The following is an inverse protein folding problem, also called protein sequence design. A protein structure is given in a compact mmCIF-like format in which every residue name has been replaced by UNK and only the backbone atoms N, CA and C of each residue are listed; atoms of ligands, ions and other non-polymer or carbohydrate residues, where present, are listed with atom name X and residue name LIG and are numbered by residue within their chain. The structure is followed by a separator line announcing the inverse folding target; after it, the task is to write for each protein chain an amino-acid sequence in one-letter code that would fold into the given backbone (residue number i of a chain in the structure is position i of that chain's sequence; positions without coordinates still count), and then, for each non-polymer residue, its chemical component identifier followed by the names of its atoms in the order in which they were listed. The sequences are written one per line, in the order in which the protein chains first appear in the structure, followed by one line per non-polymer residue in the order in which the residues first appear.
data_IF_067302077331
#
_entry.id   IF_067302077331
#
_cell.length_a   1.000
_cell.length_b   1.000
_cell.length_c   1.000
_cell.angle_alpha   90.00
_cell.angle_beta   90.00
_cell.angle_gamma   90.00
#
_symmetry.space_group_name_H-M   'P 1'
#
loop_
_entity.id
_entity.type
_entity.pdbx_description
1 polymer ?
#
# COMPACT_ATOMS: atom_id res chain seq x y z
N UNK A 1 -22.72 -58.36 38.35
CA UNK A 1 -24.13 -58.82 37.68
C UNK A 1 -24.27 -58.20 36.28
N UNK A 2 -23.38 -58.66 35.01
CA UNK A 2 -24.01 -58.73 33.69
C UNK A 2 -24.07 -57.50 32.87
N UNK A 3 -23.11 -57.46 32.58
CA UNK A 3 -22.46 -57.99 30.87
C UNK A 3 -23.94 -57.06 29.55
N UNK A 4 -23.19 -56.87 28.68
CA UNK A 4 -23.38 -57.20 27.01
C UNK A 4 -22.99 -55.85 26.47
N UNK A 5 -22.50 -55.49 25.77
CA UNK A 5 -21.79 -55.67 24.94
C UNK A 5 -22.26 -56.24 23.93
N UNK A 6 -22.20 -54.94 22.39
CA UNK A 6 -22.25 -55.40 21.00
C UNK A 6 -21.41 -54.56 20.33
N UNK A 7 -20.65 -54.92 19.11
CA UNK A 7 -19.88 -54.58 18.00
C UNK A 7 -20.71 -54.25 17.08
N UNK A 8 -20.35 -53.63 16.15
CA UNK A 8 -20.58 -53.50 14.93
C UNK A 8 -19.62 -52.17 14.08
N UNK A 9 -19.30 -53.41 13.10
CA UNK A 9 -18.41 -52.84 12.08
C UNK A 9 -18.14 -51.87 11.41
N UNK A 10 -17.07 -51.09 10.80
CA UNK A 10 -16.63 -50.65 9.74
C UNK A 10 -17.50 -50.57 8.06
N UNK A 11 -17.25 -48.51 7.70
CA UNK A 11 -17.25 -48.65 6.36
C UNK A 11 -16.22 -47.55 6.46
N UNK A 12 -15.25 -47.60 5.60
CA UNK A 12 -14.00 -46.39 5.05
C UNK A 12 -14.88 -45.57 4.27
N UNK A 13 -14.70 -44.65 3.92
CA UNK A 13 -15.26 -43.64 2.64
C UNK A 13 -13.59 -42.26 3.32
N UNK A 14 -13.05 -42.94 1.70
CA UNK A 14 -12.06 -41.61 1.44
C UNK A 14 -12.72 -40.71 1.30
N UNK A 15 -12.83 -39.07 1.64
CA UNK A 15 -13.19 -37.84 1.37
C UNK A 15 -11.38 -37.52 1.19
N UNK A 16 -11.66 -36.66 0.27
CA UNK A 16 -10.73 -35.58 -0.07
C UNK A 16 -10.89 -34.21 1.12
N UNK A 17 -10.51 -33.59 1.68
CA UNK A 17 -10.68 -32.47 1.98
C UNK A 17 -9.81 -31.24 1.11
N UNK A 18 -10.31 -30.48 0.97
CA UNK A 18 -10.17 -29.52 0.52
C UNK A 18 -9.42 -28.30 1.85
N UNK A 19 -8.52 -27.37 1.72
CA UNK A 19 -8.02 -26.90 2.61
C UNK A 19 -8.93 -25.62 2.12
N UNK A 20 -9.31 -25.04 2.74
CA UNK A 20 -10.06 -23.77 2.62
C UNK A 20 -9.56 -22.93 4.03
N UNK A 21 -8.56 -21.95 3.20
CA UNK A 21 -8.09 -20.99 3.95
C UNK A 21 -9.16 -20.04 4.55
N UNK A 22 -9.66 -19.91 5.81
CA UNK A 22 -10.56 -19.39 6.17
C UNK A 22 -9.83 -18.00 6.93
N UNK A 23 -9.53 -16.87 6.07
CA UNK A 23 -9.06 -16.33 7.19
C UNK A 23 -10.75 -15.60 8.49
N UNK A 24 -10.09 -15.47 9.68
CA UNK A 24 -10.82 -15.55 10.63
C UNK A 24 -10.58 -14.37 11.19
N UNK A 25 -10.83 -13.23 10.48
CA UNK A 25 -11.13 -11.58 11.09
C UNK A 25 -11.80 -11.80 12.17
N UNK A 26 -11.82 -10.82 13.60
CA UNK A 26 -12.29 -10.98 14.75
C UNK A 26 -13.49 -10.29 14.27
N UNK A 27 -14.82 -11.21 14.08
CA UNK A 27 -16.10 -10.63 14.26
C UNK A 27 -16.62 -10.66 15.58
N UNK A 28 -16.46 -9.20 16.58
CA UNK A 28 -16.77 -8.75 17.51
C UNK A 28 -18.46 -8.15 17.65
N UNK A 29 -19.39 -8.12 16.48
CA UNK A 29 -20.62 -7.62 16.36
C UNK A 29 -21.07 -8.33 15.41
N UNK A 30 -22.44 -8.79 15.81
CA UNK A 30 -23.46 -9.48 14.95
C UNK A 30 -24.25 -8.76 13.72
N UNK A 31 -23.03 -7.65 13.48
CA UNK A 31 -23.93 -6.74 12.36
C UNK A 31 -23.00 -7.73 11.15
N UNK A 32 -23.84 -7.60 10.06
CA UNK A 32 -23.00 -7.58 8.61
C UNK A 32 -22.03 -6.67 8.32
N UNK A 33 -21.02 -7.39 7.37
CA UNK A 33 -19.60 -5.85 6.76
C UNK A 33 -20.46 -5.44 6.05
N UNK A 34 -19.92 -4.08 6.18
CA UNK A 34 -20.44 -2.86 5.32
C UNK A 34 -20.35 -3.03 3.88
N UNK A 35 -19.36 -3.94 3.37
CA UNK A 35 -18.46 -4.08 2.22
C UNK A 35 -18.37 -5.63 2.47
N UNK A 36 -18.89 -6.67 1.28
CA UNK A 36 -18.17 -8.00 1.48
C UNK A 36 -17.87 -8.26 0.03
N UNK A 37 -16.94 -8.61 -0.27
CA UNK A 37 -16.12 -8.83 -1.41
C UNK A 37 -16.53 -10.65 -1.77
N UNK A 38 -17.05 -11.62 -2.18
CA UNK A 38 -17.01 -12.88 -2.37
C UNK A 38 -16.68 -13.54 -3.41
N UNK A 39 -15.23 -13.94 -3.72
CA UNK A 39 -14.76 -14.48 -5.06
C UNK A 39 -14.49 -13.29 -6.15
N UNK A 40 -14.65 -12.44 -5.77
CA UNK A 40 -14.01 -11.13 -6.75
C UNK A 40 -13.33 -11.32 -7.92
N UNK A 41 -13.49 -11.20 -8.99
CA UNK A 41 -12.47 -11.22 -10.40
C UNK A 41 -13.23 -10.15 -11.26
N UNK A 42 -12.04 -9.51 -12.47
CA UNK A 42 -12.03 -9.08 -13.02
C UNK A 42 -11.43 -9.28 -14.31
N UNK A 43 -11.99 -9.80 -15.81
CA UNK A 43 -11.19 -9.88 -16.85
C UNK A 43 -11.46 -8.59 -17.94
N UNK A 44 -10.53 -8.46 -18.02
CA UNK A 44 -10.67 -7.47 -19.19
C UNK A 44 -10.19 -8.12 -20.81
N UNK A 45 -11.15 -7.66 -21.80
CA UNK A 45 -11.05 -8.68 -23.25
C UNK A 45 -9.97 -7.59 -23.89
N UNK A 46 -9.04 -7.56 -24.15
CA UNK A 46 -8.23 -7.28 -25.11
C UNK A 46 -7.74 -7.76 -27.13
N UNK A 47 -7.86 -7.26 -27.98
CA UNK A 47 -7.62 -8.35 -28.97
C UNK A 47 -7.76 -9.91 -28.43
N UNK A 48 -8.77 -10.05 -28.32
CA UNK A 48 -9.20 -11.29 -28.23
C UNK A 48 -8.47 -11.67 -27.26
N UNK A 49 -7.81 -11.21 -26.16
CA UNK A 49 -6.92 -12.00 -24.78
C UNK A 49 -7.87 -11.26 -23.79
N UNK A 50 -8.06 -12.44 -22.81
CA UNK A 50 -8.71 -12.27 -21.49
C UNK A 50 -6.82 -11.74 -20.74
N UNK A 51 -7.35 -10.45 -20.24
CA UNK A 51 -6.47 -9.90 -19.24
C UNK A 51 -6.57 -9.80 -17.89
N UNK A 52 -6.46 -10.35 -16.75
CA UNK A 52 -6.98 -10.06 -15.54
C UNK A 52 -6.79 -9.17 -14.87
N UNK A 53 -7.32 -8.59 -14.48
CA UNK A 53 -7.33 -7.00 -13.36
C UNK A 53 -7.15 -7.19 -12.19
N UNK A 54 -8.29 -8.26 -12.18
CA UNK A 54 -8.51 -8.59 -10.58
C UNK A 54 -8.71 -10.28 -10.81
N UNK A 55 -7.71 -10.80 -10.40
CA UNK A 55 -7.70 -12.49 -10.32
C UNK A 55 -8.75 -13.00 -9.25
N UNK A 56 -8.93 -12.56 -7.96
CA UNK A 56 -9.55 -13.51 -7.13
C UNK A 56 -9.79 -12.68 -5.75
N UNK A 57 -10.85 -11.77 -5.01
CA UNK A 57 -10.53 -11.38 -3.95
C UNK A 57 -11.99 -11.73 -2.96
N UNK A 58 -11.59 -11.98 -1.88
CA UNK A 58 -12.32 -12.40 -0.72
C UNK A 58 -12.19 -11.24 0.46
N UNK A 59 -12.85 -10.66 0.79
CA UNK A 59 -12.23 -9.19 1.90
C UNK A 59 -14.02 -9.10 1.92
N UNK A 60 -14.07 -8.66 3.79
CA UNK A 60 -14.81 -8.17 4.26
C UNK A 60 -14.30 -6.86 5.33
N UNK A 61 -15.06 -5.75 5.00
CA UNK A 61 -14.65 -4.55 5.26
C UNK A 61 -15.96 -4.03 6.79
N UNK A 62 -15.22 -3.76 7.93
CA UNK A 62 -16.51 -3.42 8.90
C UNK A 62 -17.25 -2.29 8.45
N UNK A 63 -18.31 -2.36 9.13
CA UNK A 63 -18.66 -0.72 9.52
C UNK A 63 -17.94 0.52 10.66
N UNK A 64 -17.92 2.06 9.59
CA UNK A 64 -16.96 2.97 10.54
C UNK A 64 -15.88 2.52 10.63
N UNK A 65 -15.15 0.90 9.74
CA UNK A 65 -14.00 1.24 9.18
C UNK A 65 -13.05 2.21 8.28
N UNK A 66 -11.87 2.89 8.47
CA UNK A 66 -11.01 3.67 7.57
C UNK A 66 -10.30 2.05 7.07
N UNK A 67 -10.49 1.46 5.39
CA UNK A 67 -9.73 0.70 5.12
C UNK A 67 -8.94 0.88 3.89
N UNK A 68 -8.19 0.90 3.52
CA UNK A 68 -7.01 0.82 2.51
C UNK A 68 -6.93 -0.49 0.99
N UNK A 69 -7.25 0.12 0.37
CA UNK A 69 -6.41 -0.83 -0.98
C UNK A 69 -5.02 0.12 -0.91
N UNK A 70 -4.25 -0.78 -0.98
CA UNK A 70 -2.53 -0.15 -1.04
C UNK A 70 -1.65 -1.32 -1.88
N UNK A 71 -0.76 -0.47 -3.20
CA UNK A 71 -0.17 -1.43 -3.83
C UNK A 71 0.31 -0.54 -5.16
N UNK A 72 1.18 -0.84 -5.96
CA UNK A 72 1.61 -0.49 -7.19
C UNK A 72 0.68 0.16 -8.21
N UNK A 73 1.04 1.06 -9.28
CA UNK A 73 0.19 1.21 -10.33
C UNK A 73 -0.70 -0.14 -10.70
N UNK A 74 -1.44 -0.30 -11.69
CA UNK A 74 -2.13 -1.36 -11.99
C UNK A 74 -2.11 -2.51 -11.59
N UNK A 75 -2.04 -2.91 -10.07
CA UNK A 75 -1.99 -3.93 -9.38
C UNK A 75 -3.68 -4.46 -9.42
N UNK A 76 -4.86 -3.12 -10.07
CA UNK A 76 -6.30 -3.46 -9.64
C UNK A 76 -7.22 -2.91 -8.88
N UNK A 77 -6.68 -1.65 -7.66
CA UNK A 77 -6.86 -1.19 -7.02
C UNK A 77 -8.29 -0.21 -7.32
N UNK A 78 -8.18 0.43 -8.13
CA UNK A 78 -9.29 1.41 -8.82
C UNK A 78 -10.14 0.57 -9.79
N UNK A 79 -9.66 -0.68 -10.22
CA UNK A 79 -10.72 -1.60 -10.72
C UNK A 79 -11.53 -2.21 -9.68
N UNK A 80 -11.65 -2.95 -8.31
CA UNK A 80 -11.38 -2.96 -7.30
C UNK A 80 -12.88 -2.25 -6.80
N UNK A 81 -12.43 -0.64 -6.81
CA UNK A 81 -12.90 0.42 -6.62
C UNK A 81 -14.58 0.69 -7.30
N UNK A 82 -14.13 0.42 -8.40
CA UNK A 82 -15.20 1.12 -9.22
C UNK A 82 -16.11 -0.09 -9.44
N UNK A 83 -15.47 -1.80 -9.17
CA UNK A 83 -16.83 -2.48 -9.24
C UNK A 83 -17.27 -2.50 -7.71
N UNK A 84 -16.95 -2.05 -7.13
CA UNK A 84 -17.75 -1.98 -5.66
C UNK A 84 -18.70 -0.63 -5.98
N UNK A 85 -18.18 0.62 -6.52
CA UNK A 85 -19.00 1.43 -6.49
C UNK A 85 -20.25 1.23 -7.61
N UNK A 86 -19.85 -0.15 -8.54
CA UNK A 86 -21.01 -0.35 -9.84
C UNK A 86 -20.52 0.40 -10.96
N UNK A 87 -19.51 0.85 -11.44
CA UNK A 87 -18.67 1.32 -12.51
C UNK A 87 -18.08 0.03 -13.49
N UNK A 88 -17.76 -0.98 -12.69
CA UNK A 88 -17.42 -1.73 -13.49
C UNK A 88 -17.88 -3.27 -12.75
N UNK A 89 -18.84 -4.33 -13.48
CA UNK A 89 -19.13 -4.89 -13.40
C UNK A 89 -18.06 -6.48 -12.98
N UNK A 90 -18.07 -7.15 -12.38
CA UNK A 90 -17.13 -7.84 -12.15
C UNK A 90 -17.49 -9.38 -12.84
N UNK A 91 -16.60 -10.13 -13.41
CA UNK A 91 -16.27 -11.37 -14.13
C UNK A 91 -16.84 -12.69 -13.41
N UNK A 92 -16.68 -12.30 -12.22
CA UNK A 92 -16.54 -13.59 -11.39
C UNK A 92 -17.13 -13.20 -10.00
N UNK A 93 -18.01 -13.76 -9.04
CA UNK A 93 -18.02 -13.41 -7.74
C UNK A 93 -19.15 -12.33 -7.40
N UNK A 94 -19.28 -11.77 -6.23
CA UNK A 94 -20.74 -10.95 -5.68
C UNK A 94 -20.39 -10.39 -5.35
N UNK A 95 -20.83 -9.25 -4.95
CA UNK A 95 -20.32 -7.92 -4.25
C UNK A 95 -21.57 -7.86 -3.56
N UNK A 96 -21.58 -7.49 -1.93
CA UNK A 96 -22.65 -7.47 -1.18
C UNK A 96 -22.14 -5.99 -0.65
N UNK A 97 -23.32 -5.01 0.26
CA UNK A 97 -23.70 -3.95 0.57
C UNK A 97 -24.20 -4.10 1.87
N UNK A 98 -23.86 -3.88 3.44
CA UNK A 98 -24.69 -4.44 4.35
C UNK A 98 -25.59 -5.46 4.07
N UNK A 99 -24.43 -6.39 3.81
CA UNK A 99 -25.30 -8.10 3.40
C UNK A 99 -26.26 -7.94 2.03
N UNK A 100 -26.48 -7.25 1.38
CA UNK A 100 -27.56 -7.30 -0.02
C UNK A 100 -26.74 -7.10 -1.13
N UNK A 101 -27.28 -8.03 -1.81
CA UNK A 101 -26.24 -8.17 -2.97
C UNK A 101 -26.39 -7.14 -4.40
N UNK A 102 -25.74 -6.50 -4.45
CA UNK A 102 -25.20 -5.13 -5.63
C UNK A 102 -24.47 -5.41 -6.81
N UNK A 103 -24.11 -6.75 -7.17
CA UNK A 103 -23.50 -7.20 -8.01
C UNK A 103 -24.25 -6.36 -9.58
N UNK A 104 -25.26 -6.99 -9.70
CA UNK A 104 -25.59 -5.96 -10.92
C UNK A 104 -26.73 -4.60 -11.01
N UNK A 105 -26.19 -4.12 -9.61
CA UNK A 105 -27.28 -3.08 -9.46
C UNK A 105 -26.05 -1.57 -10.12
N UNK A 106 -26.78 -0.52 -10.74
CA UNK A 106 -26.12 0.04 -11.05
C UNK A 106 -25.41 1.18 -10.20
N UNK A 107 -24.73 2.19 -10.59
CA UNK A 107 -24.29 2.96 -9.56
C UNK A 107 -24.53 4.20 -8.89
N UNK A 108 -25.75 4.07 -9.45
CA UNK A 108 -27.33 5.50 -8.99
C UNK A 108 -28.25 4.95 -7.81
N UNK A 109 -28.12 3.61 -7.72
CA UNK A 109 -28.92 2.60 -7.22
C UNK A 109 -27.76 2.55 -5.91
N UNK A 110 -26.76 2.18 -5.79
CA UNK A 110 -26.29 2.02 -4.78
C UNK A 110 -25.41 2.74 -3.62
N UNK A 111 -26.00 2.57 -2.58
CA UNK A 111 -25.74 3.32 -1.70
C UNK A 111 -24.05 3.70 -0.45
N UNK A 112 -23.51 4.02 -1.83
CA UNK A 112 -22.37 4.57 -1.77
C UNK A 112 -21.89 5.90 -3.06
N UNK A 113 -21.10 6.43 -2.13
CA UNK A 113 -20.68 7.80 -2.92
C UNK A 113 -18.95 7.76 -3.15
N UNK A 114 -18.40 7.87 -4.49
CA UNK A 114 -16.88 7.86 -5.13
C UNK A 114 -16.43 9.25 -5.23
N UNK A 115 -15.40 9.50 -4.50
CA UNK A 115 -14.48 10.75 -4.95
C UNK A 115 -13.69 10.61 -5.82
N UNK A 116 -13.57 11.31 -6.90
CA UNK A 116 -12.86 10.49 -7.91
C UNK A 116 -10.93 11.56 -7.80
N UNK A 117 -9.99 11.20 -7.99
CA UNK A 117 -9.07 12.04 -8.44
C UNK A 117 -8.99 13.33 -8.11
N UNK A 118 -9.85 14.00 -9.63
CA UNK A 118 -10.24 15.20 -9.54
C UNK A 118 -11.24 16.03 -9.22
N UNK A 119 -11.55 15.22 -8.29
CA UNK A 119 -12.83 15.75 -7.60
C UNK A 119 -14.35 16.18 -8.03
N UNK A 120 -13.95 16.48 -9.40
CA UNK A 120 -15.24 16.19 -10.08
C UNK A 120 -16.29 17.25 -9.44
N UNK A 121 -15.85 18.45 -8.98
CA UNK A 121 -16.78 19.48 -8.67
C UNK A 121 -17.56 20.33 -9.73
N UNK A 122 -18.85 20.69 -9.66
CA UNK A 122 -19.76 21.45 -10.93
C UNK A 122 -19.03 23.09 -10.82
N UNK A 123 -18.25 23.07 -11.69
CA UNK A 123 -18.01 24.89 -12.02
C UNK A 123 -19.09 25.98 -12.04
N UNK A 124 -20.17 25.23 -12.38
CA UNK A 124 -21.44 26.39 -11.92
C UNK A 124 -22.72 26.67 -11.19
N UNK A 125 -21.53 25.60 -9.83
CA UNK A 125 -22.32 25.95 -8.85
C UNK A 125 -21.01 26.38 -7.85
N UNK A 126 -21.56 27.37 -6.77
CA UNK A 126 -21.06 27.58 -5.85
C UNK A 126 -20.84 26.28 -4.43
N UNK A 127 -20.18 26.87 -3.76
CA UNK A 127 -19.76 25.34 -2.80
C UNK A 127 -20.74 24.88 -2.03
N UNK A 128 -21.69 25.82 -1.34
CA UNK A 128 -22.34 25.49 -0.83
C UNK A 128 -23.59 24.67 -1.78
N UNK A 129 -24.04 24.82 -3.34
CA UNK A 129 -24.72 24.58 -3.99
C UNK A 129 -24.23 23.16 -4.41
N UNK A 130 -22.77 23.06 -4.65
CA UNK A 130 -22.15 21.59 -5.09
C UNK A 130 -22.54 20.51 -3.70
N UNK A 131 -22.41 20.83 -2.70
CA UNK A 131 -22.65 19.95 -1.40
C UNK A 131 -24.09 19.89 -1.50
N UNK A 132 -25.20 20.96 -1.39
CA UNK A 132 -26.49 20.75 -1.65
C UNK A 132 -27.12 19.45 -2.90
N UNK A 133 -26.24 19.26 -3.90
CA UNK A 133 -26.84 18.95 -5.24
C UNK A 133 -27.40 17.69 -4.69
N UNK A 134 -26.62 16.68 -4.06
CA UNK A 134 -27.20 15.04 -3.79
C UNK A 134 -28.63 15.22 -3.06
N UNK A 135 -28.73 16.15 -1.96
CA UNK A 135 -29.93 16.44 -1.27
C UNK A 135 -31.18 17.08 -2.12
N UNK A 136 -30.78 17.74 -2.81
CA UNK A 136 -31.64 18.47 -4.02
C UNK A 136 -32.45 17.44 -4.64
N UNK A 137 -31.23 16.02 -4.81
CA UNK A 137 -31.62 15.01 -6.28
C UNK A 137 -32.93 14.22 -5.38
N UNK A 138 -32.75 13.79 -3.64
CA UNK A 138 -33.31 13.38 -3.27
C UNK A 138 -34.94 13.65 -2.72
N UNK A 139 -35.09 15.64 -3.20
CA UNK A 139 -36.47 15.88 -2.77
C UNK A 139 -36.32 17.14 -1.31
N UNK A 140 -34.94 17.13 -0.86
CA UNK A 140 -34.27 17.71 0.52
C UNK A 140 -34.88 19.16 0.21
N UNK A 141 -35.89 19.95 0.55
CA UNK A 141 -35.66 21.72 0.68
C UNK A 141 -36.22 22.14 1.55
N UNK A 142 -35.87 23.83 1.49
CA UNK A 142 -36.36 24.47 2.33
C UNK A 142 -35.42 24.64 3.12
N UNK A 143 -35.88 24.40 4.60
CA UNK A 143 -34.89 24.77 6.22
C UNK A 143 -33.89 23.14 6.22
N UNK A 144 -34.36 22.55 6.10
CA UNK A 144 -33.64 21.15 6.60
C UNK A 144 -32.42 21.38 5.12
N UNK A 145 -32.44 21.52 4.08
CA UNK A 145 -31.61 21.33 3.08
C UNK A 145 -30.27 22.59 3.77
N UNK A 146 -30.71 23.51 3.78
CA UNK A 146 -30.24 24.65 4.20
C UNK A 146 -29.01 24.24 5.93
N UNK A 147 -29.90 23.78 6.81
CA UNK A 147 -29.10 22.63 8.14
C UNK A 147 -28.33 21.77 7.57
N UNK A 148 -28.74 20.78 7.08
CA UNK A 148 -27.62 19.79 6.66
C UNK A 148 -26.63 20.60 5.69
N UNK A 149 -26.58 21.19 4.37
CA UNK A 149 -25.21 21.64 4.14
C UNK A 149 -24.38 22.92 4.60
N UNK A 150 -25.19 23.69 6.20
CA UNK A 150 -24.48 24.61 6.97
C UNK A 150 -23.72 23.27 7.93
N UNK A 151 -24.06 22.22 9.24
CA UNK A 151 -23.58 21.88 9.38
C UNK A 151 -22.45 20.47 8.57
N UNK A 152 -22.56 20.35 7.41
CA UNK A 152 -21.24 19.51 6.56
C UNK A 152 -20.30 20.52 6.38
N UNK A 153 -20.75 21.73 5.85
CA UNK A 153 -19.75 22.58 6.03
C UNK A 153 -19.04 23.14 6.87
N UNK A 154 -19.64 23.19 8.28
CA UNK A 154 -18.78 23.63 9.88
C UNK A 154 -18.12 22.42 9.52
N UNK A 155 -18.27 20.98 9.22
CA UNK A 155 -17.58 19.75 9.61
C UNK A 155 -16.03 20.01 8.50
N UNK A 156 -16.21 20.54 7.24
CA UNK A 156 -14.82 20.65 7.01
C UNK A 156 -14.41 22.30 6.96
N UNK A 157 -14.86 22.99 7.34
CA UNK A 157 -14.27 24.13 7.77
C UNK A 157 -14.65 24.88 6.45
N UNK A 158 -15.42 25.52 5.67
CA UNK A 158 -15.97 25.86 4.61
C UNK A 158 -16.54 26.93 4.95
N UNK A 159 -17.43 27.01 5.52
CA UNK A 159 -19.19 27.56 6.01
C UNK A 159 -18.35 29.35 5.80
N UNK A 160 -17.83 30.34 5.54
CA UNK A 160 -16.92 31.15 5.43
C UNK A 160 -16.79 31.27 3.78
N UNK A 161 -17.13 30.38 3.02
CA UNK A 161 -16.27 29.74 1.28
C UNK A 161 -17.65 29.55 1.32
N UNK A 162 -19.16 29.40 1.40
CA UNK A 162 -20.32 28.55 1.10
C UNK A 162 -20.65 29.15 -1.04
N UNK A 163 -20.55 30.38 -0.82
CA UNK A 163 -21.04 31.33 -1.48
C UNK A 163 -20.11 31.47 -3.02
N UNK A 164 -18.06 31.11 -2.58
CA UNK A 164 -17.39 30.57 -4.10
C UNK A 164 -17.01 29.67 -4.58
N UNK A 165 -17.33 29.97 -5.88
CA UNK A 165 -16.99 29.16 -7.07
C UNK A 165 -15.96 27.96 -7.00
N UNK A 166 -15.78 27.00 -7.77
CA UNK A 166 -14.72 26.03 -7.26
C UNK A 166 -13.19 26.56 -7.97
N UNK A 167 -13.32 27.54 -8.88
CA UNK A 167 -12.25 28.31 -9.38
C UNK A 167 -11.04 29.36 -8.24
N UNK A 168 -12.24 29.29 -7.53
CA UNK A 168 -11.56 30.54 -6.89
C UNK A 168 -10.88 29.68 -5.21
N UNK A 169 -11.17 28.47 -5.55
CA UNK A 169 -10.47 27.49 -3.84
C UNK A 169 -9.41 26.89 -4.33
N UNK A 170 -8.51 26.84 -3.54
CA UNK A 170 -7.01 26.02 -3.24
C UNK A 170 -7.74 24.29 -3.77
N UNK A 171 -6.80 23.80 -3.83
CA UNK A 171 -6.85 22.34 -4.14
C UNK A 171 -7.22 21.29 -2.79
N UNK A 172 -6.46 21.81 -1.55
CA UNK A 172 -7.50 21.13 -0.29
C UNK A 172 -8.89 22.07 -0.05
N UNK A 173 -8.96 22.96 -0.30
CA UNK A 173 -10.55 23.35 -0.37
C UNK A 173 -11.02 22.57 -1.53
N UNK A 174 -11.18 22.68 -2.66
CA UNK A 174 -12.06 21.84 -3.78
C UNK A 174 -12.04 20.79 -3.31
N UNK A 175 -11.21 19.61 -2.87
CA UNK A 175 -10.98 18.14 -2.10
C UNK A 175 -12.11 17.99 -1.04
N UNK A 176 -12.17 19.46 0.01
CA UNK A 176 -12.60 19.64 1.71
C UNK A 176 -14.63 19.63 0.90
N UNK A 177 -14.55 20.50 -0.16
CA UNK A 177 -16.16 20.80 -1.08
C UNK A 177 -16.85 19.00 -1.54
N UNK A 178 -15.72 18.60 -2.28
CA UNK A 178 -15.54 17.45 -2.92
C UNK A 178 -16.20 16.14 -1.50
N UNK A 179 -15.53 16.52 -0.43
CA UNK A 179 -16.00 15.52 0.42
C UNK A 179 -16.94 15.40 0.91
N UNK A 180 -17.66 17.03 1.64
CA UNK A 180 -18.63 17.33 1.86
C UNK A 180 -19.87 16.85 1.30
N UNK A 181 -20.06 17.60 -0.38
CA UNK A 181 -20.92 16.89 -0.86
C UNK A 181 -20.99 15.10 -1.23
N UNK A 182 -20.21 14.23 -1.16
CA UNK A 182 -20.22 12.95 -0.91
C UNK A 182 -20.92 12.66 0.66
N UNK A 183 -20.15 13.25 1.76
CA UNK A 183 -21.35 13.09 2.82
C UNK A 183 -22.04 13.33 3.17
N UNK A 184 -22.67 14.09 2.84
CA UNK A 184 -24.07 15.18 3.26
C UNK A 184 -25.32 14.33 2.54
N UNK A 185 -25.18 13.23 1.98
CA UNK A 185 -26.04 12.59 1.48
C UNK A 185 -26.18 10.80 2.95
N UNK A 186 -24.91 10.71 3.73
CA UNK A 186 -24.94 9.87 4.67
C UNK A 186 -24.58 8.22 4.25
N UNK A 187 -23.77 7.73 2.94
CA UNK A 187 -23.78 6.72 2.39
C UNK A 187 -23.59 5.57 3.35
N UNK A 188 -23.54 4.61 3.14
CA UNK A 188 -23.67 3.16 3.76
C UNK A 188 -21.87 3.08 3.75
N UNK A 189 -21.28 3.45 2.70
CA UNK A 189 -19.74 3.68 1.96
C UNK A 189 -19.01 4.77 1.68
N UNK A 190 -17.86 5.94 1.81
CA UNK A 190 -17.74 6.59 0.94
C UNK A 190 -16.05 5.95 0.45
N UNK A 191 -16.42 6.16 -0.88
CA UNK A 191 -15.19 5.63 -1.94
C UNK A 191 -14.35 6.88 -2.02
N UNK A 192 -13.08 6.54 -2.08
CA UNK A 192 -11.97 7.50 -2.32
C UNK A 192 -10.84 7.17 -3.21
N UNK A 193 -10.63 7.43 -4.30
CA UNK A 193 -9.79 6.96 -5.66
C UNK A 193 -8.23 8.04 -5.72
N UNK A 194 -7.56 7.81 -4.50
CA UNK A 194 -5.89 8.70 -4.72
C UNK A 194 -6.37 9.96 -4.24
N UNK A 195 -7.54 10.41 -3.31
CA UNK A 195 -8.03 11.49 -3.34
C UNK A 195 -6.74 13.07 -3.40
N UNK A 196 -5.56 12.33 -2.07
CA UNK A 196 -4.60 13.19 -2.05
C UNK A 196 -3.40 13.48 -2.56
N UNK A 197 -3.50 12.80 -4.02
CA UNK A 197 -2.25 12.68 -5.05
C UNK A 197 -2.06 13.59 -5.49
N UNK A 198 -3.06 14.79 -5.76
CA UNK A 198 -2.56 16.01 -6.76
C UNK A 198 -2.20 17.16 -5.64
N UNK A 199 -1.87 17.08 -4.38
CA UNK A 199 -1.30 18.00 -3.27
C UNK A 199 -0.03 17.77 -3.18
N UNK A 200 0.46 18.96 -2.39
CA UNK A 200 1.91 19.05 -1.89
C UNK A 200 2.06 18.62 -0.69
N UNK A 201 3.21 18.19 -0.02
CA UNK A 201 3.58 17.20 1.00
C UNK A 201 3.14 17.42 2.33
N UNK A 202 2.90 19.08 2.43
CA UNK A 202 3.18 19.35 3.39
C UNK A 202 1.16 19.81 3.82
N UNK A 203 0.70 20.21 2.72
CA UNK A 203 -1.00 20.09 2.23
C UNK A 203 -1.23 18.60 2.36
N UNK A 204 -1.04 17.59 2.24
CA UNK A 204 -1.41 16.26 2.05
C UNK A 204 -1.34 15.73 3.56
N UNK A 205 0.04 15.77 4.30
CA UNK A 205 -0.14 15.60 6.03
C UNK A 205 -1.38 16.60 6.42
N UNK A 206 -1.47 17.47 6.19
CA UNK A 206 -2.55 18.19 7.14
C UNK A 206 -4.30 17.46 6.74
N UNK A 207 -4.10 17.33 5.37
CA UNK A 207 -5.45 16.42 5.04
C UNK A 207 -5.42 15.08 5.57
N UNK A 208 -4.21 14.44 5.99
CA UNK A 208 -5.01 13.04 6.35
C UNK A 208 -5.43 12.84 7.66
N UNK A 209 -4.85 14.05 8.50
CA UNK A 209 -5.32 13.98 9.98
C UNK A 209 -6.31 14.61 9.57
N UNK A 210 -6.72 15.53 9.13
CA UNK A 210 -8.83 15.89 8.89
C UNK A 210 -9.68 14.55 8.50
N UNK A 211 -8.73 14.09 7.36
CA UNK A 211 -9.74 13.05 6.81
C UNK A 211 -10.30 12.31 7.64
N UNK A 212 -9.13 11.61 8.84
CA UNK A 212 -9.34 10.66 9.72
C UNK A 212 -10.02 11.20 11.06
N UNK A 213 -10.02 12.34 11.10
CA UNK A 213 -11.01 12.99 12.23
C UNK A 213 -12.10 12.89 11.71
N UNK A 214 -12.77 13.71 10.37
CA UNK A 214 -13.78 13.29 9.56
C UNK A 214 -14.56 12.22 9.17
N UNK A 215 -14.10 11.01 9.24
CA UNK A 215 -14.39 9.44 9.29
C UNK A 215 -14.82 9.40 10.78
N UNK A 216 -14.02 9.51 11.42
CA UNK A 216 -14.68 9.48 12.91
C UNK A 216 -15.95 10.09 13.56
N UNK A 217 -15.68 11.27 13.46
CA UNK A 217 -16.89 11.81 13.50
C UNK A 217 -18.15 11.61 12.91
N UNK A 218 -18.25 11.42 11.64
CA UNK A 218 -19.00 10.76 10.55
C UNK A 218 -19.87 9.40 11.05
N UNK A 219 -18.78 8.44 11.36
CA UNK A 219 -18.90 6.82 11.49
C UNK A 219 -19.28 6.48 10.38
N UNK A 220 -19.16 6.70 9.23
CA UNK A 220 -19.27 6.06 8.02
C UNK A 220 -18.30 5.19 7.72
N UNK A 221 -18.00 4.05 6.78
CA UNK A 221 -16.88 3.72 6.48
C UNK A 221 -16.12 3.76 5.03
N UNK A 222 -14.99 3.81 5.26
CA UNK A 222 -14.30 4.59 4.15
C UNK A 222 -13.46 3.62 3.63
N UNK A 223 -13.08 3.85 2.24
CA UNK A 223 -12.69 2.83 1.14
C UNK A 223 -11.79 4.01 0.43
N UNK A 224 -10.44 3.65 0.88
CA UNK A 224 -9.38 4.28 0.97
C UNK A 224 -8.67 3.89 -0.16
N UNK A 225 -8.21 4.38 -1.77
CA UNK A 225 -6.97 3.43 -2.76
C UNK A 225 -5.98 4.75 -3.05
N UNK A 226 -4.51 4.37 -2.43
CA UNK A 226 -3.68 5.25 -2.79
C UNK A 226 -2.61 3.69 -2.93
N UNK A 227 -1.57 4.63 -3.71
CA UNK A 227 -0.22 4.12 -4.02
C UNK A 227 1.01 4.43 -2.79
N UNK A 228 0.73 5.56 -1.99
CA UNK A 228 1.08 6.15 -1.36
C UNK A 228 1.55 5.25 -0.05
N UNK A 229 1.86 4.68 0.90
CA UNK A 229 2.47 3.90 2.31
C UNK A 229 2.18 4.71 2.76
N UNK A 230 2.69 6.08 3.55
CA UNK A 230 2.43 6.77 4.50
C UNK A 230 1.12 7.25 5.00
N UNK A 231 0.35 7.71 3.89
CA UNK A 231 -1.35 7.70 3.44
C UNK A 231 -1.89 6.56 4.38
N UNK A 232 -1.87 5.14 3.95
CA UNK A 232 -2.11 3.88 4.35
C UNK A 232 -1.90 3.87 5.85
N UNK A 233 -0.99 3.70 6.18
CA UNK A 233 -0.02 3.35 7.68
C UNK A 233 -0.65 4.38 8.81
N UNK A 234 -0.63 5.68 8.33
CA UNK A 234 -1.37 6.99 8.99
C UNK A 234 -2.54 6.97 9.26
N UNK A 235 -3.50 6.48 8.05
CA UNK A 235 -5.23 6.97 8.33
C UNK A 235 -5.81 5.32 8.38
N UNK A 236 -5.27 4.00 8.12
CA UNK A 236 -6.21 3.14 7.92
C UNK A 236 -6.44 2.98 9.76
N UNK A 237 -7.34 1.68 9.69
CA UNK A 237 -7.41 0.80 10.33
C UNK A 237 -7.11 -0.94 10.14
N UNK A 238 -7.45 -0.95 9.15
CA UNK A 238 -6.80 -2.33 7.97
C UNK A 238 -6.58 -1.76 6.66
N UNK A 239 -5.31 -2.72 6.23
CA UNK A 239 -4.99 -2.29 4.74
C UNK A 239 -5.20 -3.49 4.04
N UNK A 240 -5.62 -3.17 2.77
CA UNK A 240 -5.20 -4.92 1.97
C UNK A 240 -3.97 -4.16 0.85
N UNK A 241 -2.85 -5.07 0.86
CA UNK A 241 -1.68 -4.92 0.03
C UNK A 241 -1.69 -5.62 -1.01
N UNK A 242 -2.28 -4.95 -2.21
CA UNK A 242 -2.58 -5.52 -2.73
C UNK A 242 -1.07 -5.48 -4.70
N UNK A 243 -1.41 -6.90 -4.84
CA UNK A 243 0.14 -7.15 -6.40
C UNK A 243 -0.61 -7.70 -7.28
N UNK A 244 -0.04 -7.32 -8.33
CA UNK A 244 -0.75 -8.47 -9.34
C UNK A 244 -2.07 -9.26 -9.74
N UNK A 245 -3.31 -8.31 -9.26
CA UNK A 245 -4.47 -8.37 -8.89
C UNK A 245 -5.17 -9.20 -7.90
N UNK A 246 -4.49 -9.56 -7.18
CA UNK A 246 -4.03 -10.31 -5.59
C UNK A 246 -4.25 -9.62 -4.27
N UNK A 247 -4.73 -10.12 -3.00
CA UNK A 247 -4.39 -9.56 -2.18
C UNK A 247 -3.40 -10.26 -1.67
N UNK A 248 -1.85 -9.50 -1.26
CA UNK A 248 -0.70 -10.08 -0.67
C UNK A 248 -0.70 -10.60 1.18
N UNK A 249 -1.58 -9.30 1.78
CA UNK A 249 -1.60 -9.48 2.50
C UNK A 249 -2.48 -8.31 3.23
N UNK A 250 -3.56 -8.89 4.32
CA UNK A 250 -4.45 -8.39 4.81
C UNK A 250 -4.81 -8.09 6.44
N UNK A 251 -4.33 -6.75 7.13
CA UNK A 251 -4.14 -6.74 8.34
C UNK A 251 -3.98 -5.16 8.72
N UNK A 252 -3.43 -4.64 10.37
CA UNK A 252 -3.68 -3.56 10.76
C UNK A 252 -2.04 -3.24 10.43
N UNK A 253 -2.23 -2.05 10.08
CA UNK A 253 -0.79 -0.82 9.66
C UNK A 253 0.56 -1.57 10.10
N UNK A 254 0.03 -1.28 11.56
CA UNK A 254 1.63 -2.44 12.45
C UNK A 254 1.71 -3.79 11.92
N UNK A 255 1.01 -4.41 11.75
CA UNK A 255 1.23 -6.03 11.49
C UNK A 255 1.57 -5.89 9.94
N UNK A 256 1.49 -5.16 9.51
CA UNK A 256 1.73 -4.97 7.83
C UNK A 256 3.25 -4.61 8.01
N UNK A 257 3.42 -3.64 8.60
CA UNK A 257 5.10 -2.73 8.65
C UNK A 257 5.85 -3.80 9.27
N UNK A 258 5.57 -4.16 10.58
CA UNK A 258 6.62 -5.15 11.00
C UNK A 258 6.66 -6.97 11.09
N UNK A 259 5.11 -7.45 10.58
CA UNK A 259 5.38 -8.39 9.86
C UNK A 259 4.54 -9.15 8.57
N UNK A 260 5.72 -8.26 7.82
CA UNK A 260 5.41 -8.55 6.09
C UNK A 260 5.26 -10.28 5.81
N UNK A 261 4.20 -10.69 5.28
CA UNK A 261 3.72 -12.11 4.81
C UNK A 261 4.46 -12.88 3.83
N UNK A 262 4.91 -11.98 2.85
CA UNK A 262 5.76 -11.88 1.36
C UNK A 262 7.24 -11.19 1.21
N UNK A 263 7.85 -11.27 0.67
CA UNK A 263 9.06 -10.41 0.00
C UNK A 263 8.74 -9.30 -0.71
N UNK A 264 7.66 -9.42 -1.30
CA UNK A 264 6.65 -8.39 -1.57
C UNK A 264 6.26 -7.58 -1.00
N UNK A 265 5.66 -7.92 0.03
CA UNK A 265 5.23 -6.61 1.25
C UNK A 265 6.23 -6.28 2.14
N UNK A 266 7.09 -7.33 2.55
CA UNK A 266 8.61 -6.90 3.11
C UNK A 266 9.46 -5.20 2.49
N UNK A 267 9.66 -5.44 0.80
CA UNK A 267 9.94 -4.44 0.05
C UNK A 267 9.26 -3.47 -0.58
N UNK A 268 7.75 -3.84 -0.14
CA UNK A 268 7.24 -2.53 -1.18
C UNK A 268 6.71 -2.13 0.46
N UNK A 269 6.39 -2.40 1.54
CA UNK A 269 6.36 -1.22 2.59
C UNK A 269 7.19 -0.71 3.39
N UNK A 270 7.56 0.17 3.28
CA UNK A 270 9.00 0.98 3.69
C UNK A 270 10.12 0.17 3.04
N UNK A 271 10.90 0.95 3.51
CA UNK A 271 12.54 0.42 3.62
C UNK A 271 12.67 -1.56 4.28
N UNK A 272 13.37 -2.29 3.93
CA UNK A 272 13.79 -3.62 4.57
C UNK A 272 15.00 -4.26 3.97
N UNK A 273 15.26 -4.70 5.13
CA UNK A 273 16.64 -5.63 4.70
C UNK A 273 16.30 -7.13 4.58
N UNK A 274 16.60 -7.55 3.96
CA UNK A 274 16.68 -8.85 3.25
C UNK A 274 17.68 -9.47 3.25
N UNK A 275 18.13 -10.62 4.33
CA UNK A 275 18.94 -11.49 4.53
C UNK A 275 18.37 -13.18 4.05
N UNK A 276 18.84 -13.51 2.98
CA UNK A 276 18.86 -15.03 2.91
C UNK A 276 19.64 -15.33 3.77
N UNK A 277 20.09 -16.90 4.19
CA UNK A 277 20.09 -17.29 5.50
C UNK A 277 19.77 -18.94 5.37
N UNK A 278 20.59 -19.72 5.92
CA UNK A 278 21.13 -20.92 6.08
C UNK A 278 20.66 -20.96 7.62
N UNK A 279 19.46 -21.88 8.14
CA UNK A 279 18.72 -22.41 9.23
C UNK A 279 19.56 -23.25 9.79
N UNK A 280 20.53 -22.80 11.04
CA UNK A 280 21.81 -23.34 11.90
C UNK A 280 21.05 -24.76 12.51
N UNK A 281 20.14 -24.06 13.54
CA UNK A 281 19.28 -25.24 14.57
C UNK A 281 18.35 -24.04 14.54
N UNK A 282 16.81 -25.05 15.43
CA UNK A 282 16.02 -24.77 15.89
C UNK A 282 15.62 -25.26 17.48
N UNK A 283 15.32 -23.80 17.75
CA UNK A 283 15.30 -23.89 19.73
C UNK A 283 13.86 -23.45 20.27
N UNK A 284 13.53 -24.87 20.32
CA UNK A 284 11.60 -24.64 20.95
C UNK A 284 11.44 -24.18 21.94
N UNK A 285 12.68 -23.89 22.84
CA UNK A 285 12.46 -23.24 24.37
C UNK A 285 13.44 -22.19 24.44
N UNK A 286 13.15 -21.30 23.20
CA UNK A 286 14.18 -19.67 23.66
C UNK A 286 13.55 -19.17 24.48
N UNK A 287 14.31 -17.62 24.72
CA UNK A 287 13.95 -16.29 25.60
C UNK A 287 12.31 -16.07 25.76
N UNK A 288 12.05 -16.36 27.06
CA UNK A 288 10.36 -16.02 26.91
C UNK A 288 9.37 -17.69 26.90
N UNK A 289 9.90 -18.63 26.27
CA UNK A 289 9.10 -19.67 26.29
C UNK A 289 8.59 -19.25 24.67
N UNK A 290 9.59 -18.60 23.74
CA UNK A 290 9.46 -18.50 22.05
C UNK A 290 10.30 -19.52 21.70
N UNK A 291 9.47 -20.47 20.57
CA UNK A 291 10.20 -21.11 19.34
C UNK A 291 11.31 -20.04 18.82
N UNK A 292 12.79 -20.36 18.80
CA UNK A 292 13.44 -19.51 18.24
C UNK A 292 14.04 -20.36 17.17
N UNK A 293 14.68 -19.33 16.01
CA UNK A 293 15.54 -20.38 15.02
C UNK A 293 16.70 -19.29 14.72
N UNK A 294 18.12 -20.27 14.82
CA UNK A 294 19.22 -19.74 15.04
C UNK A 294 19.86 -20.12 13.27
N UNK A 295 20.41 -18.92 12.68
CA UNK A 295 20.84 -18.92 11.36
C UNK A 295 22.32 -18.62 11.17
N UNK A 296 22.69 -19.35 10.09
CA UNK A 296 24.13 -19.19 9.95
C UNK A 296 24.46 -17.50 9.69
N UNK A 297 25.72 -17.61 9.97
CA UNK A 297 26.50 -16.09 10.25
C UNK A 297 27.81 -16.20 10.40
N UNK A 298 28.82 -15.51 10.04
CA UNK A 298 30.25 -15.75 10.30
C UNK A 298 30.55 -16.44 11.70
N UNK A 299 32.18 -16.28 11.90
CA UNK A 299 32.51 -17.00 12.77
C UNK A 299 32.50 -16.40 14.44
N UNK A 300 31.91 -15.11 14.20
CA UNK A 300 31.96 -13.99 16.03
C UNK A 300 30.69 -13.49 15.29
N UNK A 301 29.49 -13.65 14.38
CA UNK A 301 28.28 -12.95 14.03
C UNK A 301 26.92 -13.92 14.32
N UNK A 302 26.53 -13.55 14.95
CA UNK A 302 25.30 -14.03 15.29
C UNK A 302 23.43 -13.54 14.60
N UNK A 303 22.72 -14.40 14.18
CA UNK A 303 21.49 -14.51 13.43
C UNK A 303 20.43 -15.42 14.22
N UNK A 304 19.45 -15.18 14.78
CA UNK A 304 18.41 -15.61 15.58
C UNK A 304 16.79 -15.06 14.84
N UNK A 305 16.07 -15.05 14.88
CA UNK A 305 14.41 -14.55 15.01
C UNK A 305 13.66 -15.80 15.68
N UNK A 306 12.36 -14.86 16.08
CA UNK A 306 11.54 -15.65 16.75
C UNK A 306 10.64 -16.35 15.47
N UNK A 307 10.58 -17.61 16.18
CA UNK A 307 9.33 -18.64 14.72
C UNK A 307 8.17 -17.76 14.88
N UNK A 308 7.62 -17.78 13.95
CA UNK A 308 5.82 -17.43 13.85
C UNK A 308 5.22 -18.78 14.06
N UNK A 309 4.05 -18.55 14.45
CA UNK A 309 3.34 -20.17 14.40
C UNK A 309 2.48 -20.40 13.40
N UNK A 310 2.77 -19.59 12.28
CA UNK A 310 2.07 -19.73 10.54
C UNK A 310 3.18 -20.36 9.69
N UNK A 311 4.28 -20.04 10.27
CA UNK A 311 5.48 -20.90 9.60
C UNK A 311 5.38 -22.57 9.77
N UNK A 312 5.55 -23.15 8.71
CA UNK A 312 5.81 -24.51 8.57
C UNK A 312 7.11 -25.01 9.59
N UNK A 313 7.34 -26.22 9.92
CA UNK A 313 8.10 -27.03 10.32
C UNK A 313 9.56 -26.49 9.90
N UNK A 314 10.21 -25.64 10.58
CA UNK A 314 11.60 -25.20 10.00
C UNK A 314 13.10 -26.34 10.25
N UNK A 315 13.68 -26.65 9.33
CA UNK A 315 14.75 -28.02 9.86
C UNK A 315 16.21 -27.25 9.18
N UNK A 316 16.94 -27.71 10.03
CA UNK A 316 18.31 -27.28 9.62
C UNK A 316 18.46 -28.12 8.28
N UNK A 317 19.25 -26.28 8.00
CA UNK A 317 20.14 -26.87 5.97
C UNK A 317 18.95 -25.80 5.51
N UNK A 318 17.53 -25.81 6.10
CA UNK A 318 16.53 -25.14 5.25
C UNK A 318 16.98 -23.14 4.58
N UNK A 319 16.61 -23.29 3.52
CA UNK A 319 16.89 -21.73 3.57
C UNK A 319 15.52 -20.74 3.85
N UNK A 320 15.75 -19.87 4.47
CA UNK A 320 15.25 -19.00 4.58
C UNK A 320 15.54 -17.25 4.54
N UNK A 321 14.27 -16.09 4.56
CA UNK A 321 15.11 -14.68 4.22
C UNK A 321 14.52 -14.20 5.54
N UNK A 322 15.10 -13.77 5.84
CA UNK A 322 14.84 -12.96 7.36
C UNK A 322 15.02 -11.45 6.60
N UNK A 323 13.89 -10.88 7.50
CA UNK A 323 13.65 -9.25 7.34
C UNK A 323 14.08 -8.61 8.58
N UNK A 324 14.54 -7.27 8.18
CA UNK A 324 14.70 -6.14 9.56
C UNK A 324 14.84 -5.23 9.30
N UNK A 325 13.72 -4.14 9.71
CA UNK A 325 13.98 -2.67 9.52
C UNK A 325 14.98 -2.23 10.19
N UNK A 326 15.63 -0.98 8.97
CA UNK A 326 17.17 -0.10 8.99
C UNK A 326 16.92 0.54 10.36
N UNK A 327 15.74 0.77 10.64
CA UNK A 327 15.70 1.97 12.13
C UNK A 327 15.57 1.14 13.62
N UNK A 328 15.71 0.14 13.35
CA UNK A 328 16.20 -1.27 14.49
C UNK A 328 17.18 -1.63 14.14
N UNK A 329 18.43 -1.05 13.76
CA UNK A 329 19.66 -1.20 13.36
C UNK A 329 20.56 -0.56 14.38
N UNK A 330 21.44 -1.12 15.42
CA UNK A 330 21.99 0.05 16.63
C UNK A 330 23.64 -0.43 15.15
N UNK A 331 24.93 0.72 14.98
CA UNK A 331 25.91 0.48 15.18
C UNK A 331 26.60 0.70 16.01
N UNK A 332 27.92 -0.10 15.86
CA UNK A 332 28.68 0.39 17.40
C UNK A 332 30.18 -0.32 17.01
N UNK A 333 31.34 0.81 17.07
CA UNK A 333 32.51 0.40 16.77
C UNK A 333 33.23 -1.21 17.27
N UNK A 334 32.48 -1.33 18.63
CA UNK A 334 32.90 -2.32 19.58
C UNK A 334 31.97 -3.59 19.34
N UNK A 335 32.07 -5.10 18.97
CA UNK A 335 31.40 -6.04 19.09
C UNK A 335 30.40 -5.77 20.66
N UNK A 336 28.78 -5.65 19.99
CA UNK A 336 27.83 -5.82 21.04
C UNK A 336 28.27 -7.00 21.85
N UNK A 337 27.68 -6.88 23.15
CA UNK A 337 27.64 -7.60 24.18
C UNK A 337 25.77 -8.48 24.39
N UNK A 338 25.83 -9.18 25.16
CA UNK A 338 24.38 -9.88 24.86
C UNK A 338 23.62 -10.82 23.99
N UNK A 339 22.12 -10.67 24.09
CA UNK A 339 21.64 -11.46 23.14
C UNK A 339 21.14 -11.11 22.34
N UNK A 340 22.03 -10.51 21.29
CA UNK A 340 21.34 -9.51 20.20
C UNK A 340 21.82 -10.57 19.15
N UNK A 341 21.51 -10.11 17.80
CA UNK A 341 21.80 -10.24 16.51
C UNK A 341 23.32 -9.43 16.21
N UNK A 342 24.10 -10.15 15.61
CA UNK A 342 25.31 -8.91 15.27
C UNK A 342 26.15 -9.35 13.99
N UNK A 343 26.15 -8.63 13.61
CA UNK A 343 26.85 -8.67 12.09
C UNK A 343 27.90 -7.88 11.96
N UNK A 344 29.18 -7.83 11.48
CA UNK A 344 30.59 -7.10 11.11
C UNK A 344 30.15 -6.72 9.88
N UNK A 345 30.87 -5.43 9.03
CA UNK A 345 30.65 -5.13 7.81
C UNK A 345 31.26 -3.72 7.92
N UNK A 346 31.18 -3.31 6.65
CA UNK A 346 31.75 -2.13 6.55
C UNK A 346 31.25 -1.19 5.33
N UNK A 347 31.55 0.24 6.03
CA UNK A 347 30.38 1.31 5.66
C UNK A 347 30.42 1.58 4.08
N UNK A 348 29.95 1.38 2.89
CA UNK A 348 30.29 1.61 1.56
C UNK A 348 29.49 3.05 1.08
N UNK A 349 28.67 3.88 1.72
CA UNK A 349 27.35 4.73 1.82
C UNK A 349 27.14 5.50 3.12
N UNK A 350 27.37 6.72 2.66
CA UNK A 350 26.55 7.76 4.19
C UNK A 350 25.83 8.80 3.33
N UNK A 351 24.60 9.01 3.48
CA UNK A 351 23.59 10.26 3.13
C UNK A 351 22.89 10.49 4.37
N UNK A 352 23.47 12.25 4.40
CA UNK A 352 22.09 12.49 5.54
C UNK A 352 20.90 13.13 5.08
N UNK A 353 19.97 13.09 5.49
CA UNK A 353 18.67 13.25 5.17
C UNK A 353 18.20 14.15 6.45
N UNK A 354 19.10 15.14 7.26
CA UNK A 354 18.45 16.02 8.03
C UNK A 354 18.10 14.70 9.39
N UNK A 355 16.64 14.51 9.43
CA UNK A 355 16.56 14.15 10.73
C UNK A 355 17.15 12.47 11.05
N UNK A 356 17.87 11.93 10.07
CA UNK A 356 18.63 10.88 9.89
C UNK A 356 19.43 10.70 8.79
N UNK A 357 20.59 10.33 9.08
CA UNK A 357 21.60 9.78 8.00
C UNK A 357 21.11 8.10 8.03
N UNK A 358 21.10 7.71 6.95
CA UNK A 358 21.23 6.42 5.68
C UNK A 358 22.76 6.01 5.66
N UNK A 359 23.43 4.65 6.26
CA UNK A 359 24.13 4.15 6.17
C UNK A 359 24.11 2.65 5.22
N UNK A 360 24.71 2.81 4.32
CA UNK A 360 25.05 1.09 3.83
C UNK A 360 26.12 0.66 3.89
N UNK A 361 25.64 -0.73 4.76
CA UNK A 361 27.06 -1.37 5.28
C UNK A 361 27.03 -2.91 4.62
N UNK A 362 28.67 -3.30 3.40
CA UNK A 362 28.67 -4.62 3.29
C UNK A 362 29.28 -5.42 4.26
N UNK A 363 28.69 -6.32 4.66
CA UNK A 363 29.12 -7.25 5.36
C UNK A 363 29.53 -8.05 5.23
N UNK A 364 30.18 -9.03 5.88
CA UNK A 364 32.24 -9.85 5.45
C UNK A 364 31.06 -10.82 4.81
N UNK A 365 29.31 -11.45 5.40
CA UNK A 365 28.72 -12.09 4.17
C UNK A 365 28.29 -11.97 2.93
N UNK A 366 29.00 -10.56 2.05
CA UNK A 366 28.80 -10.02 0.97
C UNK A 366 27.12 -9.80 0.82
N UNK A 367 26.18 -9.47 1.89
CA UNK A 367 25.00 -8.77 1.05
C UNK A 367 25.02 -7.23 2.17
N UNK A 368 24.61 -6.28 1.88
CA UNK A 368 24.28 -4.61 2.10
C UNK A 368 23.71 -4.97 2.93
N UNK A 369 23.30 -3.93 4.00
CA UNK A 369 22.37 -3.75 4.69
C UNK A 369 22.34 -2.23 5.11
N UNK A 370 20.86 -1.37 5.15
CA UNK A 370 20.66 -0.51 5.08
C UNK A 370 20.42 0.05 6.84
N UNK A 371 20.84 0.79 7.01
CA UNK A 371 20.95 1.13 8.74
C UNK A 371 20.13 3.26 8.75
N UNK A 372 19.02 3.39 9.38
CA UNK A 372 18.80 4.58 9.31
C UNK A 372 18.90 5.12 11.10
N UNK A 373 20.16 5.76 10.52
CA UNK A 373 20.91 6.46 12.38
C UNK A 373 19.83 8.25 12.67
N UNK A 374 19.00 7.93 13.14
CA UNK A 374 18.82 8.84 13.91
C UNK A 374 19.82 10.14 14.04
N UNK A 375 19.67 11.25 13.83
CA UNK A 375 20.26 12.18 14.08
C UNK A 375 19.88 13.05 15.12
N UNK A 376 20.32 12.85 16.69
CA UNK A 376 19.84 12.81 18.15
C UNK A 376 20.50 14.32 18.47
N UNK A 377 20.93 14.52 19.23
CA UNK A 377 21.88 15.86 20.01
C UNK A 377 23.33 16.00 19.52
N UNK A 378 24.05 15.00 19.04
CA UNK A 378 25.62 14.73 18.86
C UNK A 378 25.80 14.18 17.33
N UNK A 379 25.84 15.37 16.34
CA UNK A 379 26.11 14.46 15.11
C UNK A 379 27.78 14.77 14.75
N UNK A 380 28.78 14.19 15.65
CA UNK A 380 29.95 14.45 15.90
C UNK A 380 30.34 13.22 15.76
N UNK A 381 29.70 11.81 16.18
CA UNK A 381 30.40 10.73 15.99
C UNK A 381 29.86 9.74 14.91
N UNK A 382 29.81 10.79 13.67
CA UNK A 382 29.05 10.09 12.38
C UNK A 382 30.21 9.18 12.09
N UNK A 383 29.94 7.99 11.83
CA UNK A 383 31.28 7.06 11.06
C UNK A 383 31.25 6.86 9.53
N UNK A 384 32.68 6.78 9.02
CA UNK A 384 32.75 7.54 8.37
C UNK A 384 32.74 6.29 6.82
N UNK A 385 32.80 6.79 5.58
CA UNK A 385 32.53 5.50 4.69
C UNK A 385 34.22 4.90 4.44
N UNK A 386 34.10 3.41 4.33
CA UNK A 386 35.46 2.76 4.64
C UNK A 386 35.45 2.43 6.16
N UNK A 387 34.94 2.99 7.46
CA UNK A 387 34.61 2.11 8.74
C UNK A 387 34.22 0.85 8.44
N UNK A 388 35.35 -0.11 9.49
CA UNK A 388 34.78 -1.48 10.04
C UNK A 388 33.58 -1.11 11.20
N UNK A 389 32.45 -1.72 11.11
CA UNK A 389 31.18 -1.45 12.08
C UNK A 389 30.47 -2.77 12.63
N UNK A 390 29.87 -2.84 13.65
CA UNK A 390 29.19 -3.54 14.44
C UNK A 390 27.80 -3.42 13.99
N UNK A 391 26.78 -4.03 13.34
CA UNK A 391 25.85 -3.79 13.10
C UNK A 391 24.75 -4.51 14.53
N UNK A 392 23.76 -4.58 14.84
CA UNK A 392 23.58 -4.96 16.40
C UNK A 392 21.91 -5.07 16.26
N UNK A 393 21.32 -5.54 16.85
CA UNK A 393 19.34 -5.52 16.55
C UNK A 393 18.85 -6.39 17.82
N UNK A 394 17.76 -6.20 18.12
CA UNK A 394 17.08 -7.98 19.38
C UNK A 394 16.45 -8.40 18.38
N UNK A 395 16.70 -10.18 18.77
CA UNK A 395 15.82 -11.26 17.55
C UNK A 395 14.79 -10.86 17.50
N UNK A 396 14.05 -10.33 18.28
CA UNK A 396 12.82 -9.99 17.94
C UNK A 396 12.00 -8.77 17.14
N UNK A 397 13.20 -8.24 16.58
CA UNK A 397 13.36 -7.26 15.29
C UNK A 397 13.27 -7.66 14.15
N UNK A 398 13.94 -9.30 14.31
CA UNK A 398 13.97 -10.13 13.19
C UNK A 398 12.76 -10.91 12.54
N UNK A 399 11.81 -10.73 11.23
CA UNK A 399 11.22 -11.34 11.20
C UNK A 399 11.40 -12.72 9.65
N UNK A 400 10.69 -14.38 9.84
CA UNK A 400 11.29 -14.89 8.97
C UNK A 400 10.06 -14.96 8.32
N UNK A 401 10.78 -14.30 7.03
CA UNK A 401 9.33 -14.38 6.04
C UNK A 401 9.09 -16.21 5.20
N UNK A 402 7.52 -16.21 5.75
CA UNK A 402 6.94 -17.57 5.09
C UNK A 402 7.60 -18.02 3.53
N UNK A 403 7.74 -19.47 3.17
CA UNK A 403 8.07 -19.55 1.72
C UNK A 403 7.27 -18.78 1.31
N UNK A 404 7.23 -18.35 -0.18
CA UNK A 404 6.57 -17.55 -1.21
C UNK A 404 6.30 -18.75 -1.67
N UNK A 405 5.18 -19.52 -2.29
CA UNK A 405 4.46 -20.37 -3.23
C UNK A 405 4.60 -20.11 -4.62
N UNK A 406 4.55 -18.92 -4.57
CA UNK A 406 4.70 -18.13 -6.02
C UNK A 406 5.92 -17.63 -6.74
N UNK A 407 7.30 -17.47 -6.19
CA UNK A 407 8.96 -17.26 -6.88
C UNK A 407 9.41 -17.96 -7.80
N UNK A 408 8.48 -17.82 -9.14
CA UNK A 408 9.54 -19.05 -9.64
C UNK A 408 10.36 -18.25 -9.58
N UNK A 409 11.93 -18.88 -9.24
CA UNK A 409 12.94 -18.42 -9.59
C UNK A 409 14.00 -17.42 -10.80
N UNK A 410 14.25 -16.10 -10.67
CA UNK A 410 14.23 -15.42 -12.00
C UNK A 410 15.40 -16.02 -12.35
N UNK A 411 15.90 -16.68 -13.14
CA UNK A 411 16.69 -16.87 -13.94
C UNK A 411 17.82 -15.98 -14.32
N UNK A 412 18.60 -15.55 -14.00
CA UNK A 412 19.54 -14.32 -14.34
C UNK A 412 19.38 -14.25 -16.06
N UNK A 413 19.05 -13.26 -16.40
CA UNK A 413 18.99 -13.37 -18.17
C UNK A 413 20.71 -13.09 -18.11
N UNK A 414 20.79 -14.14 -18.79
CA UNK A 414 22.49 -14.45 -19.24
C UNK A 414 22.00 -13.48 -20.54
N UNK A 415 22.89 -12.76 -20.43
CA UNK A 415 23.11 -11.70 -21.98
C UNK A 415 23.77 -12.23 -23.21
N UNK A 416 22.92 -12.64 -23.97
CA UNK A 416 23.84 -13.09 -25.48
C UNK A 416 23.67 -11.90 -26.49
N UNK A 417 25.41 -12.60 -27.00
CA UNK A 417 25.43 -11.29 -27.94
C UNK A 417 24.24 -11.14 -28.82
N UNK A 418 23.89 -9.75 -28.91
CA UNK A 418 23.08 -9.34 -30.70
C UNK A 418 24.17 -9.69 -31.40
N UNK A 419 23.16 -10.18 -32.34
CA UNK A 419 23.07 -10.69 -33.70
C UNK A 419 22.58 -9.75 -34.73
N UNK A 420 22.85 -8.71 -35.06
CA UNK A 420 21.94 -7.69 -36.00
C UNK A 420 22.34 -6.72 -36.55
N UNK A 421 23.34 -6.20 -37.25
CA UNK A 421 23.62 -4.82 -37.77
C UNK A 421 22.62 -5.01 -39.17
N UNK A 422 22.05 -3.73 -39.12
CA UNK A 422 20.94 -3.37 -40.30
C UNK A 422 21.61 -3.81 -41.38
N UNK A 423 20.72 -4.09 -42.60
CA UNK A 423 21.25 -4.67 -44.09
C UNK A 423 21.61 -3.39 -44.86
N UNK A 424 22.57 -3.29 -45.65
CA UNK A 424 23.10 -2.12 -46.19
C UNK A 424 22.08 -2.09 -47.53
N UNK A 425 22.31 -0.81 -48.42
CA UNK A 425 21.95 -1.02 -50.39
C UNK A 425 20.05 -1.22 -50.26
N UNK A 426 19.71 0.53 -50.37
CA UNK A 426 19.84 0.95 -52.10
C UNK A 426 19.33 2.03 -52.12
N UNK A 427 20.57 3.07 -52.87
CA UNK A 427 19.88 4.27 -53.35
C UNK A 427 19.07 4.47 -54.27
N UNK A 428 18.04 5.29 -54.22
CA UNK A 428 17.30 6.06 -54.87
C UNK A 428 17.73 7.53 -55.91
N UNK A 429 17.79 7.15 -56.94
CA UNK A 429 17.93 8.14 -57.91
C UNK A 429 17.33 9.59 -57.60
N UNK A 430 17.79 10.44 -58.57
CA UNK A 430 17.72 12.25 -58.62
C UNK A 430 16.73 12.28 -59.42
N UNK A 431 15.74 13.22 -59.10
CA UNK A 431 15.24 14.40 -59.71
C UNK A 431 14.90 15.75 -59.50
N UNK A 432 15.11 16.76 -59.55
CA UNK A 432 14.01 18.21 -59.84
C UNK A 432 14.17 18.94 -58.43
N UNK A 433 15.48 20.02 -58.71
CA UNK A 433 15.30 21.36 -58.84
C UNK A 433 14.24 22.05 -59.39
N UNK A 434 13.98 23.37 -59.54
CA UNK A 434 14.14 24.47 -58.24
C UNK A 434 13.63 25.75 -57.86
N UNK A 435 13.82 26.68 -56.54
CA UNK A 435 14.13 27.61 -56.73
C UNK A 435 12.99 28.86 -55.80
N UNK A 436 13.96 29.13 -55.33
CA UNK A 436 13.92 30.63 -54.76
C UNK A 436 12.75 31.24 -53.38
N UNK A 437 12.92 32.10 -52.75
CA UNK A 437 13.67 33.09 -52.34
C UNK A 437 13.31 33.87 -51.05
N UNK A 438 14.23 34.55 -50.46
CA UNK A 438 14.86 35.49 -49.88
C UNK A 438 14.21 36.00 -48.20
N UNK A 439 15.02 35.66 -47.28
CA UNK A 439 15.32 36.84 -47.28
C UNK A 439 15.01 37.46 -45.44
N UNK A 440 15.71 36.95 -44.32
CA UNK A 440 16.81 37.49 -43.60
C UNK A 440 15.60 38.57 -42.81
N UNK A 441 15.40 38.61 -41.42
CA UNK A 441 16.31 39.63 -40.44
C UNK A 441 15.64 39.66 -38.78
N UNK A 442 17.05 39.53 -38.26
CA UNK A 442 17.31 39.37 -36.64
C UNK A 442 17.06 41.10 -36.68
N UNK A 443 16.80 41.91 -35.62
CA UNK A 443 18.02 42.80 -34.51
C UNK A 443 17.74 42.48 -33.24
N UNK A 444 18.89 42.10 -32.54
CA UNK A 444 19.71 42.98 -31.73
C UNK A 444 19.14 43.56 -30.36
N UNK A 445 19.59 43.63 -29.34
CA UNK A 445 19.39 43.68 -27.46
C UNK A 445 19.02 44.96 -27.70
N UNK A 446 19.00 45.86 -26.61
CA UNK A 446 19.11 46.40 -25.92
C UNK A 446 19.08 46.75 -24.71
N UNK A 447 19.88 46.57 -23.32
CA UNK A 447 19.64 46.81 -21.97
C UNK A 447 19.52 48.23 -21.51
N UNK A 448 18.90 48.26 -20.39
CA UNK A 448 19.33 49.31 -19.12
C UNK A 448 18.35 48.84 -18.12
N UNK A 449 19.08 48.70 -16.80
CA UNK A 449 18.48 49.25 -15.54
C UNK A 449 18.59 50.41 -15.62
N UNK A 450 18.00 51.48 -13.92
CA UNK A 450 17.81 50.56 -12.27
C UNK A 450 16.76 51.55 -11.93
N UNK A 451 16.83 51.41 -10.55
CA UNK A 451 17.04 52.08 -9.18
C UNK A 451 15.75 52.14 -8.74
N UNK A 452 15.39 51.78 -7.09
CA UNK A 452 14.28 51.68 -6.34
C UNK A 452 14.24 53.60 -5.46
N UNK A 453 12.93 53.59 -4.67
CA UNK A 453 13.32 53.11 -3.63
C UNK A 453 12.46 52.10 -3.06
#
# INVERSE_FOLDING_TARGET
MTATGHTATGHTATGHTATGHTATGDAATGAPPAIELAGVAKDYHSRGRAVPAVSRIDLAIGPGEFFSLLGPSGCGKSTTLRMIAGFEEPTRGRILLQGRDVTAVPPNRRDVNLVFQSYALFPHLDVAGNVAFGLRRRGVKGRELRERVGTMLDLVELSELAERRPRELSGGQQQRVALARALVNRPAALLLDEPLGALDLKLRQTMQIQLKAIQREVGITFIYVTHDQGEALTMSDRIAVMNRGRVEQLASPREIYERPRTRFVAGFIGTSNLLRRTVRAVDAAGPGGRAMVVLDAGADERLSAPLHPQMGPLRTGDQVELTVRPEKIEMSATRPDGPCCALRGRIVEVVYLGTYTTYTVATHGGTEITVFWQNSTDSTNVAERGEEIWLSWLPEHSYVLPESADEEPSTPRSGGPDPGGPPEGDAPRRNGEPAAGAAAQTPTATAAHPVSP
#
